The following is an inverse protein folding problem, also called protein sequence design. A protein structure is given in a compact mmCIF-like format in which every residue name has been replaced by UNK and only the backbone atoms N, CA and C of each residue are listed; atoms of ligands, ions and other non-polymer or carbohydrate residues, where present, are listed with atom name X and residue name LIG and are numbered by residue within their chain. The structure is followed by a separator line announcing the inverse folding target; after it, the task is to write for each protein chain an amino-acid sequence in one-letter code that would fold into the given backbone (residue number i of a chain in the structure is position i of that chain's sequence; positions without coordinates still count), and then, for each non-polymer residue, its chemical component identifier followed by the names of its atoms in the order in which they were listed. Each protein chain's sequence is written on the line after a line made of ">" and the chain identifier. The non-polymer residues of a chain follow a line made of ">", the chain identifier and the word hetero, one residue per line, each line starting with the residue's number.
data_IF_279526222084
#
_entry.id   IF_279526222084
#
_cell.length_a   1.000
_cell.length_b   1.000
_cell.length_c   1.000
_cell.angle_alpha   90.00
_cell.angle_beta   90.00
_cell.angle_gamma   90.00
#
_symmetry.space_group_name_H-M   'P 1'
#
loop_
_entity.id
_entity.type
_entity.pdbx_description
1 polymer ?
#
# COMPACT_ATOMS: atom_id res chain seq x y z
N UNK A 1 1.66 18.49 19.65
CA UNK A 1 1.76 16.78 20.29
C UNK A 1 0.35 16.25 19.46
N UNK A 2 0.59 15.45 18.08
CA UNK A 2 -0.18 14.85 17.17
C UNK A 2 -0.99 13.73 18.42
N UNK A 3 -1.76 13.45 18.27
CA UNK A 3 -3.01 12.43 19.21
C UNK A 3 -2.95 11.19 17.86
N UNK A 4 -1.77 10.13 18.08
CA UNK A 4 -2.40 8.72 17.21
C UNK A 4 -3.26 7.97 17.75
N UNK A 5 -4.49 8.26 16.81
CA UNK A 5 -5.67 7.10 17.32
C UNK A 5 -5.31 5.50 17.49
N UNK A 6 -4.78 5.19 18.33
CA UNK A 6 -4.92 3.54 18.45
C UNK A 6 -6.40 2.87 17.70
N UNK A 7 -5.75 2.37 16.61
CA UNK A 7 -7.22 1.41 16.03
C UNK A 7 -6.85 0.03 16.84
N UNK A 8 -7.51 -0.07 17.67
CA UNK A 8 -7.94 -1.94 18.48
C UNK A 8 -8.51 -2.67 17.49
N UNK A 9 -7.87 -3.59 16.73
CA UNK A 9 -8.40 -4.69 16.37
C UNK A 9 -9.34 -5.48 17.02
N UNK A 10 -10.50 -5.63 16.56
CA UNK A 10 -11.15 -6.54 17.65
C UNK A 10 -10.72 -8.01 16.94
N UNK A 11 -10.48 -8.84 18.13
CA UNK A 11 -10.26 -10.19 18.07
C UNK A 11 -11.39 -11.16 17.47
N UNK A 12 -11.68 -11.57 16.43
CA UNK A 12 -12.79 -12.54 16.17
C UNK A 12 -11.87 -13.91 15.39
N UNK A 13 -12.39 -14.64 16.95
CA UNK A 13 -11.82 -15.79 15.99
C UNK A 13 -12.67 -16.90 15.54
N UNK A 14 -12.61 -16.75 14.38
CA UNK A 14 -13.83 -17.95 13.52
C UNK A 14 -12.35 -19.15 13.59
N UNK A 15 -13.36 -19.94 14.22
CA UNK A 15 -12.43 -21.60 13.78
C UNK A 15 -13.70 -22.41 12.85
N UNK A 16 -12.54 -22.03 11.64
CA UNK A 16 -13.31 -22.79 10.29
C UNK A 16 -13.00 -24.08 10.71
N UNK A 17 -14.05 -25.00 10.95
CA UNK A 17 -13.50 -26.75 10.70
C UNK A 17 -13.82 -27.03 9.21
N UNK A 18 -12.19 -27.95 9.55
CA UNK A 18 -12.20 -28.62 7.69
C UNK A 18 -12.72 -29.56 7.85
N UNK A 19 -13.70 -30.16 6.93
CA UNK A 19 -14.18 -31.30 7.17
C UNK A 19 -13.60 -32.22 6.41
N UNK A 20 -13.25 -33.28 7.20
CA UNK A 20 -12.72 -34.23 5.71
C UNK A 20 -13.14 -34.77 4.83
N UNK A 21 -12.35 -34.69 3.94
CA UNK A 21 -12.65 -36.01 2.73
C UNK A 21 -12.40 -37.03 3.14
N UNK A 22 -13.33 -38.05 3.66
CA UNK A 22 -12.73 -39.74 4.14
C UNK A 22 -12.68 -40.60 2.73
N UNK A 23 -11.84 -41.51 2.71
CA UNK A 23 -11.20 -42.21 2.35
C UNK A 23 -12.08 -43.76 2.77
N UNK A 24 -13.32 -44.48 1.93
CA UNK A 24 -13.59 -45.45 2.68
C UNK A 24 -12.65 -46.89 3.09
N UNK A 25 -12.54 -47.22 4.02
CA UNK A 25 -11.25 -48.55 4.87
C UNK A 25 -11.97 -48.47 6.13
N UNK A 26 -12.39 -49.77 6.64
CA UNK A 26 -13.09 -50.65 7.02
C UNK A 26 -12.28 -50.75 8.45
N UNK A 27 -12.82 -50.52 9.95
CA UNK A 27 -12.68 -51.58 11.39
C UNK A 27 -11.83 -50.88 11.92
N UNK A 28 -12.57 -50.79 13.41
CA UNK A 28 -11.35 -51.11 14.56
C UNK A 28 -11.23 -50.41 15.43
N UNK A 29 -12.55 -50.18 16.44
CA UNK A 29 -12.21 -49.19 17.74
C UNK A 29 -10.65 -48.66 18.65
N UNK A 30 -10.93 -47.85 18.97
CA UNK A 30 -9.50 -47.48 20.07
C UNK A 30 -9.87 -46.26 20.46
N UNK A 31 -9.86 -45.31 21.87
CA UNK A 31 -9.66 -44.44 22.44
C UNK A 31 -8.85 -43.61 22.25
N UNK A 32 -8.47 -43.12 21.08
CA UNK A 32 -7.38 -41.83 20.93
C UNK A 32 -8.10 -40.29 20.96
N UNK A 33 -7.25 -39.73 22.31
CA UNK A 33 -7.49 -38.08 22.61
C UNK A 33 -6.55 -37.70 20.98
N UNK A 34 -7.28 -36.86 20.85
CA UNK A 34 -7.13 -36.63 19.18
C UNK A 34 -6.14 -35.59 19.14
N UNK A 35 -5.08 -35.85 18.91
CA UNK A 35 -3.58 -35.23 18.84
C UNK A 35 -4.07 -33.96 18.24
N UNK A 36 -3.98 -32.57 18.81
CA UNK A 36 -4.47 -31.93 17.63
C UNK A 36 -3.76 -31.79 16.26
N UNK A 37 -4.49 -31.69 15.14
CA UNK A 37 -3.99 -31.93 14.02
C UNK A 37 -2.76 -30.71 13.37
N UNK A 38 -1.82 -31.55 12.89
CA UNK A 38 -0.76 -30.57 12.59
C UNK A 38 -1.25 -29.73 11.42
N UNK A 39 -0.67 -28.25 11.53
CA UNK A 39 -1.83 -26.62 10.76
C UNK A 39 -1.19 -26.12 10.63
N UNK A 40 -0.78 -25.36 9.25
CA UNK A 40 -0.65 -24.09 9.51
C UNK A 40 -2.03 -23.26 9.74
N UNK A 41 -1.68 -21.86 10.48
CA UNK A 41 -2.94 -21.04 10.53
C UNK A 41 -1.63 -19.60 10.60
N UNK A 42 -2.74 -18.49 10.78
CA UNK A 42 -2.43 -17.05 10.76
C UNK A 42 -2.93 -16.53 11.63
N UNK A 43 -2.29 -15.56 12.41
CA UNK A 43 -3.05 -14.65 13.43
C UNK A 43 -3.77 -13.42 12.45
N UNK A 44 -4.95 -13.93 12.09
CA UNK A 44 -5.44 -13.18 10.95
C UNK A 44 -5.70 -11.40 11.37
N UNK A 45 -4.94 -10.68 10.76
CA UNK A 45 -5.19 -9.12 10.63
C UNK A 45 -5.38 -9.02 9.22
N UNK A 46 -6.49 -8.05 8.71
CA UNK A 46 -6.13 -7.72 7.71
C UNK A 46 -5.39 -6.82 7.18
N UNK A 47 -4.15 -7.44 6.46
CA UNK A 47 -2.68 -6.84 6.60
C UNK A 47 -2.83 -6.10 5.14
N UNK A 48 -1.91 -4.70 5.05
CA UNK A 48 -1.01 -4.10 4.31
C UNK A 48 -1.63 -2.97 3.89
N UNK A 49 -1.39 -2.11 3.53
CA UNK A 49 -1.32 -1.03 2.08
C UNK A 49 -0.92 -1.07 1.47
N UNK A 50 -1.02 -1.16 -0.18
CA UNK A 50 0.33 -1.45 -1.37
C UNK A 50 1.01 -0.33 -1.56
N UNK A 51 2.41 -0.95 -1.41
CA UNK A 51 3.22 0.46 -1.45
C UNK A 51 3.96 1.03 0.43
N UNK A 52 2.82 0.58 1.35
CA UNK A 52 3.69 1.09 2.71
C UNK A 52 4.61 0.28 2.93
N UNK A 53 5.88 0.97 3.36
CA UNK A 53 6.67 -0.30 4.05
C UNK A 53 6.60 -0.20 5.42
N UNK A 54 7.03 -1.18 6.20
CA UNK A 54 7.03 -1.87 7.32
C UNK A 54 6.23 -3.03 7.54
N UNK A 55 5.59 -3.34 6.19
CA UNK A 55 4.57 -4.76 6.47
C UNK A 55 5.04 -5.95 7.25
N UNK A 56 4.87 -6.04 8.61
CA UNK A 56 4.82 -7.28 9.05
C UNK A 56 3.69 -8.00 9.71
N UNK A 57 3.68 -9.55 9.72
CA UNK A 57 2.88 -10.36 10.02
C UNK A 57 3.43 -11.74 10.45
N UNK A 58 2.67 -12.77 11.41
CA UNK A 58 3.59 -14.04 11.79
C UNK A 58 2.55 -14.83 11.67
N UNK A 59 2.98 -15.95 10.85
CA UNK A 59 2.24 -17.13 10.79
C UNK A 59 2.33 -18.08 12.13
N UNK A 60 1.10 -18.84 12.43
CA UNK A 60 1.08 -19.54 13.66
C UNK A 60 1.01 -21.31 13.47
N UNK A 61 1.35 -22.38 14.07
CA UNK A 61 0.92 -23.71 13.72
C UNK A 61 0.27 -24.31 15.17
N UNK A 62 -0.43 -25.22 14.75
CA UNK A 62 -1.20 -25.68 15.48
C UNK A 62 -0.55 -27.55 15.86
N UNK A 63 -0.43 -27.92 17.33
CA UNK A 63 0.67 -29.02 16.81
C UNK A 63 1.49 -28.86 16.75
N UNK A 64 2.53 -30.27 16.26
CA UNK A 64 4.02 -30.35 16.09
C UNK A 64 4.72 -30.41 17.24
N UNK A 65 5.95 -30.75 17.29
CA UNK A 65 6.99 -30.42 18.88
C UNK A 65 8.17 -29.09 17.69
N UNK A 66 8.16 -28.12 18.44
CA UNK A 66 8.93 -27.00 18.36
C UNK A 66 10.31 -27.27 18.84
N UNK A 67 11.34 -26.84 17.69
CA UNK A 67 11.27 -25.48 16.96
C UNK A 67 10.76 -25.35 15.69
N UNK A 68 9.91 -24.64 14.97
CA UNK A 68 9.49 -24.86 13.61
C UNK A 68 10.11 -24.63 12.74
N UNK A 69 9.90 -24.98 11.49
CA UNK A 69 10.63 -24.23 10.42
C UNK A 69 9.41 -23.97 8.93
N UNK A 70 9.62 -22.79 8.54
CA UNK A 70 8.71 -22.31 7.46
C UNK A 70 9.06 -22.06 6.20
N UNK A 71 8.64 -22.40 5.59
CA UNK A 71 8.62 -22.50 3.75
C UNK A 71 7.68 -21.57 2.87
N UNK A 72 7.88 -20.47 2.25
CA UNK A 72 6.40 -20.53 0.80
C UNK A 72 6.68 -21.44 0.22
N UNK A 73 5.00 -21.87 -0.57
CA UNK A 73 5.29 -22.58 -1.46
C UNK A 73 5.00 -22.22 -2.87
N UNK A 74 3.53 -21.95 -2.81
CA UNK A 74 3.13 -21.39 -3.78
C UNK A 74 1.95 -20.34 -3.58
N UNK A 75 2.02 -18.79 -4.47
CA UNK A 75 3.02 -18.36 -5.34
C UNK A 75 4.03 -17.61 -4.20
N UNK A 76 5.48 -17.64 -4.82
CA UNK A 76 6.64 -17.24 -3.77
C UNK A 76 6.28 -15.44 -3.80
N UNK A 77 5.99 -15.76 -2.43
CA UNK A 77 6.61 -14.18 -1.85
C UNK A 77 7.29 -12.68 -2.22
N UNK A 78 8.66 -12.92 -2.89
CA UNK A 78 9.65 -12.12 -3.75
C UNK A 78 8.69 -11.43 -4.58
N UNK A 79 8.28 -11.96 -5.49
CA UNK A 79 7.74 -11.19 -6.48
C UNK A 79 6.62 -9.74 -5.48
N UNK A 80 5.86 -10.40 -5.27
CA UNK A 80 4.67 -9.69 -4.05
C UNK A 80 5.36 -8.15 -3.13
N UNK A 81 6.74 -8.61 -2.90
CA UNK A 81 7.70 -7.81 -2.36
C UNK A 81 7.54 -7.84 -0.92
N UNK A 82 7.38 -9.47 -0.82
CA UNK A 82 7.58 -9.77 0.61
C UNK A 82 8.55 -10.83 0.88
N UNK A 83 8.96 -11.21 2.11
CA UNK A 83 9.63 -12.30 2.64
C UNK A 83 9.18 -12.78 3.93
N UNK A 84 9.81 -14.02 3.84
CA UNK A 84 9.66 -14.86 5.04
C UNK A 84 10.81 -15.65 5.76
N UNK A 85 10.92 -14.72 6.54
CA UNK A 85 11.85 -15.75 7.62
C UNK A 85 11.60 -16.83 8.20
N UNK A 86 12.05 -17.56 7.64
CA UNK A 86 11.89 -19.34 7.93
C UNK A 86 11.84 -19.76 8.87
N UNK A 87 12.58 -19.09 10.03
CA UNK A 87 12.93 -19.38 11.65
C UNK A 87 11.62 -18.79 12.55
N UNK A 88 11.58 -17.72 11.90
CA UNK A 88 10.82 -17.32 12.98
C UNK A 88 9.04 -17.18 12.58
N UNK A 89 8.94 -17.38 11.03
CA UNK A 89 7.65 -17.58 10.87
C UNK A 89 7.00 -15.87 10.20
N UNK A 90 7.73 -14.89 10.29
CA UNK A 90 7.45 -13.49 10.06
C UNK A 90 7.49 -13.31 8.87
N UNK A 91 6.54 -12.72 7.72
CA UNK A 91 6.55 -12.31 6.96
C UNK A 91 6.82 -10.68 7.09
N UNK A 92 7.66 -10.06 5.93
CA UNK A 92 7.64 -8.63 6.14
C UNK A 92 8.08 -8.56 4.34
N UNK A 93 8.03 -6.95 4.22
CA UNK A 93 8.49 -6.01 3.21
C UNK A 93 7.74 -5.03 2.73
N UNK A 94 7.64 -4.43 1.85
CA UNK A 94 6.67 -4.09 1.02
C UNK A 94 5.87 -4.42 0.01
N UNK A 95 4.66 -4.40 -0.01
CA UNK A 95 3.85 -5.39 -0.95
C UNK A 95 3.39 -4.50 -2.26
N UNK A 96 3.75 -4.96 -3.08
CA UNK A 96 3.97 -4.49 -4.32
C UNK A 96 2.47 -4.50 -6.02
N UNK A 97 1.95 -5.67 -5.41
CA UNK A 97 0.72 -5.77 -6.15
C UNK A 97 0.17 -5.03 -6.04
N UNK A 98 -0.58 -4.83 -7.28
CA UNK A 98 -1.53 -3.65 -7.17
C UNK A 98 -3.36 -4.41 -7.82
N UNK A 99 -3.13 -5.64 -8.47
CA UNK A 99 -4.03 -6.16 -9.07
C UNK A 99 -5.29 -6.95 -8.12
N UNK A 100 -5.05 -7.40 -6.96
CA UNK A 100 -5.67 -7.44 -6.34
C UNK A 100 -6.01 -7.48 -4.59
N UNK A 101 -7.53 -7.39 -4.12
CA UNK A 101 -7.13 -7.24 -3.05
C UNK A 101 -7.43 -8.14 -1.78
N UNK A 102 -7.10 -9.39 -2.39
CA UNK A 102 -6.37 -10.50 -1.71
C UNK A 102 -5.95 -11.78 -2.52
N UNK A 103 -4.73 -12.13 -2.00
CA UNK A 103 -3.71 -13.15 -2.75
C UNK A 103 -4.11 -14.82 -1.55
N UNK A 104 -4.07 -15.50 -1.89
CA UNK A 104 -3.92 -16.78 -1.13
C UNK A 104 -2.24 -17.68 -1.50
N UNK A 105 -1.62 -17.23 -0.59
CA UNK A 105 -0.60 -18.16 -0.81
C UNK A 105 -0.15 -19.26 0.77
N UNK A 106 -0.19 -20.52 0.19
CA UNK A 106 0.21 -21.90 0.45
C UNK A 106 1.54 -21.58 1.51
N UNK A 107 1.68 -21.92 2.75
CA UNK A 107 2.77 -22.17 3.52
C UNK A 107 3.13 -23.86 3.75
N UNK A 108 4.16 -24.36 4.32
CA UNK A 108 4.24 -25.53 5.30
C UNK A 108 5.31 -24.70 6.13
N UNK A 109 4.68 -25.87 7.49
CA UNK A 109 5.85 -25.82 8.45
C UNK A 109 6.44 -27.11 8.38
N UNK A 110 7.49 -27.37 9.18
CA UNK A 110 7.94 -28.44 9.53
C UNK A 110 8.62 -28.45 11.28
N UNK A 111 7.92 -29.42 11.86
CA UNK A 111 8.36 -29.39 13.60
C UNK A 111 9.89 -30.04 13.56
N UNK A 112 10.21 -30.13 14.61
CA UNK A 112 11.86 -30.53 15.08
C UNK A 112 11.80 -32.06 15.04
N UNK A 113 10.62 -32.83 14.61
CA UNK A 113 10.65 -34.16 14.38
C UNK A 113 10.68 -34.58 12.77
N UNK A 114 10.51 -33.36 11.73
CA UNK A 114 10.60 -33.46 10.36
C UNK A 114 9.18 -34.03 10.04
N UNK A 115 7.65 -33.53 11.07
CA UNK A 115 6.77 -33.41 10.22
C UNK A 115 6.28 -32.28 9.87
N UNK A 116 5.60 -32.84 8.77
CA UNK A 116 5.38 -31.44 7.82
C UNK A 116 3.84 -31.03 7.47
N UNK A 117 3.05 -29.78 7.97
CA UNK A 117 1.99 -29.25 7.44
C UNK A 117 1.73 -28.15 6.34
N UNK A 118 0.82 -28.45 5.43
CA UNK A 118 0.54 -27.33 4.21
C UNK A 118 -0.69 -26.61 4.63
N UNK A 119 -0.64 -25.24 5.12
CA UNK A 119 -2.17 -24.85 4.70
C UNK A 119 -2.86 -23.50 3.79
N UNK A 120 -3.05 -22.89 3.63
CA UNK A 120 -3.33 -21.37 2.95
C UNK A 120 -3.33 -20.78 3.92
N UNK A 121 -3.08 -19.22 2.89
CA UNK A 121 -3.28 -18.31 3.80
C UNK A 121 -3.42 -16.89 3.12
N UNK A 122 -4.56 -16.42 3.42
CA UNK A 122 -4.69 -15.67 2.51
C UNK A 122 -4.97 -13.93 2.82
N UNK A 123 -3.93 -13.09 2.30
CA UNK A 123 -3.20 -12.05 2.52
C UNK A 123 -4.07 -10.99 1.56
N UNK A 124 -4.86 -9.91 2.76
CA UNK A 124 -5.43 -8.97 1.94
C UNK A 124 -4.75 -8.09 1.97
N UNK A 125 -4.74 -7.32 0.99
CA UNK A 125 -3.52 -5.82 0.81
C UNK A 125 -5.33 -4.79 0.43
N UNK A 126 -5.12 -4.00 1.30
CA UNK A 126 -5.76 -2.69 1.16
C UNK A 126 -5.57 -1.70 0.10
N UNK A 127 -5.67 -1.16 -0.76
CA UNK A 127 -5.48 -0.46 -2.03
C UNK A 127 -4.99 0.96 -1.05
N UNK A 128 -3.77 1.55 -1.56
CA UNK A 128 -3.04 3.06 -1.10
C UNK A 128 -4.03 4.28 -1.65
N UNK A 129 -4.92 4.90 -0.98
CA UNK A 129 -4.90 6.21 -0.83
C UNK A 129 -4.87 7.47 -0.67
N UNK A 130 -4.00 8.33 -1.55
CA UNK A 130 -3.06 9.40 -1.27
C UNK A 130 -3.21 10.27 -1.40
N UNK A 131 -3.12 11.31 -0.49
CA UNK A 131 -3.56 12.81 -0.85
C UNK A 131 -2.64 13.49 -1.99
N UNK A 132 -3.10 14.25 -2.73
CA UNK A 132 -1.80 14.55 -3.88
C UNK A 132 -1.83 16.23 -3.65
N UNK A 133 -2.79 17.09 -3.13
CA UNK A 133 -2.79 18.27 -2.40
C UNK A 133 -2.00 18.20 -1.39
N UNK A 134 -0.92 18.15 -1.19
CA UNK A 134 0.09 18.42 0.27
C UNK A 134 1.00 19.73 -0.37
N UNK A 135 1.34 20.27 1.08
CA UNK A 135 2.38 21.14 0.80
C UNK A 135 3.97 20.24 0.86
N UNK A 136 4.71 21.10 0.73
CA UNK A 136 6.75 20.59 0.56
C UNK A 136 6.60 20.02 1.65
N UNK A 137 5.92 19.85 3.02
CA UNK A 137 6.23 19.32 3.95
C UNK A 137 5.29 18.04 4.03
N UNK A 138 4.57 17.78 3.25
CA UNK A 138 3.38 16.90 3.05
C UNK A 138 2.37 17.25 3.90
N UNK A 139 2.33 18.13 4.37
CA UNK A 139 1.01 18.41 4.69
C UNK A 139 -0.05 18.61 4.80
N UNK A 140 -1.19 18.54 4.87
CA UNK A 140 -2.70 18.62 4.60
C UNK A 140 -2.74 20.20 4.28
N UNK A 141 -3.14 21.11 3.15
CA UNK A 141 -3.80 22.23 2.80
C UNK A 141 -5.39 22.03 2.56
N UNK A 142 -6.04 21.87 3.79
CA UNK A 142 -6.90 22.26 4.45
C UNK A 142 -7.55 23.13 4.09
N UNK A 143 -8.84 23.47 3.44
CA UNK A 143 -9.79 24.29 3.27
C UNK A 143 -9.49 25.37 1.92
N UNK A 144 -8.73 25.05 1.33
CA UNK A 144 -8.63 26.00 -0.08
C UNK A 144 -8.75 24.91 -1.12
N UNK A 145 -9.24 25.77 -2.34
CA UNK A 145 -9.90 24.76 -3.56
C UNK A 145 -8.69 24.11 -4.59
N UNK A 146 -9.28 23.26 -4.59
CA UNK A 146 -8.23 21.80 -5.63
C UNK A 146 -8.67 21.37 -7.00
N UNK A 147 -8.83 21.64 -7.86
CA UNK A 147 -9.54 21.01 -9.24
C UNK A 147 -8.66 21.15 -9.92
N UNK A 148 -9.15 20.24 -11.15
CA UNK A 148 -8.73 20.22 -12.19
C UNK A 148 -7.49 18.67 -12.10
N UNK A 149 -7.53 17.81 -11.59
CA UNK A 149 -6.47 16.91 -11.68
C UNK A 149 -6.06 16.27 -12.90
N UNK A 150 -5.01 16.22 -13.10
CA UNK A 150 -4.69 15.24 -14.27
C UNK A 150 -3.37 14.40 -14.14
N UNK A 151 -3.06 13.10 -14.09
CA UNK A 151 -2.32 12.58 -13.76
C UNK A 151 -1.24 11.89 -15.29
N UNK A 152 0.11 11.88 -15.20
CA UNK A 152 0.54 10.95 -16.20
C UNK A 152 0.71 9.62 -16.03
N UNK A 153 0.32 9.37 -17.56
CA UNK A 153 -0.30 7.86 -17.52
C UNK A 153 0.89 6.35 -17.35
N UNK A 154 2.09 6.41 -17.47
CA UNK A 154 3.12 6.00 -17.78
C UNK A 154 3.57 5.12 -16.50
N UNK A 155 3.68 6.03 -15.57
CA UNK A 155 3.97 5.30 -13.90
C UNK A 155 2.32 5.92 -12.65
N UNK A 156 1.81 7.28 -13.26
CA UNK A 156 1.50 7.81 -12.26
C UNK A 156 2.06 8.58 -11.30
N UNK A 157 2.98 8.63 -11.31
CA UNK A 157 4.41 9.58 -10.31
C UNK A 157 3.69 11.31 -9.97
N UNK A 158 3.94 11.93 -11.39
CA UNK A 158 3.11 13.22 -11.42
C UNK A 158 1.59 13.64 -11.16
N UNK A 159 1.09 14.06 -10.30
CA UNK A 159 0.12 14.86 -10.42
C UNK A 159 0.12 16.24 -10.83
N UNK A 160 -1.17 16.69 -11.94
CA UNK A 160 -1.07 18.51 -11.93
C UNK A 160 -2.31 18.84 -11.41
N UNK A 161 -2.68 19.29 -11.15
CA UNK A 161 -3.32 20.30 -10.29
C UNK A 161 -3.98 21.69 -10.25
N UNK A 162 -4.74 22.84 -10.26
CA UNK A 162 -5.31 23.75 -10.03
C UNK A 162 -5.35 23.89 -8.02
N UNK A 163 -4.78 25.09 -7.83
CA UNK A 163 -4.59 25.19 -6.57
C UNK A 163 -4.93 26.38 -6.02
N UNK A 164 -5.88 27.49 -5.42
CA UNK A 164 -5.94 28.27 -4.53
C UNK A 164 -4.70 28.28 -3.14
N UNK A 165 -4.21 27.50 -2.59
CA UNK A 165 -3.64 27.54 -1.09
C UNK A 165 -2.34 28.10 -1.39
N UNK A 166 -2.00 28.64 -0.20
CA UNK A 166 -0.78 29.93 0.12
C UNK A 166 0.10 29.16 -0.24
N UNK A 167 0.12 27.85 0.46
CA UNK A 167 1.00 27.13 1.35
C UNK A 167 1.83 25.62 0.61
N UNK A 168 1.59 26.03 -0.83
CA UNK A 168 1.99 24.75 -1.02
C UNK A 168 3.28 25.00 -2.08
N UNK A 169 3.64 25.92 -2.19
CA UNK A 169 5.02 26.26 -2.53
C UNK A 169 5.15 28.15 -1.82
N UNK A 170 6.13 28.01 -0.74
CA UNK A 170 5.71 29.42 0.38
C UNK A 170 6.25 30.50 -0.79
N UNK A 171 5.38 31.55 -0.54
CA UNK A 171 5.34 32.73 -0.72
C UNK A 171 4.81 32.73 -2.56
N UNK A 172 3.69 31.43 -2.67
CA UNK A 172 3.16 32.16 -3.45
C UNK A 172 1.81 31.91 -3.54
N UNK A 173 1.10 32.69 -3.93
CA UNK A 173 -0.20 33.11 -4.00
C UNK A 173 -1.44 32.93 -5.23
N UNK A 174 -2.50 32.73 -4.71
CA UNK A 174 -3.26 33.22 -5.65
C UNK A 174 -3.99 31.93 -6.45
N UNK A 175 -4.99 31.91 -7.50
CA UNK A 175 -5.21 30.38 -8.29
C UNK A 175 -3.94 30.06 -9.23
N UNK A 176 -2.98 29.03 -8.71
CA UNK A 176 -1.90 28.58 -9.59
C UNK A 176 -2.37 26.83 -9.65
N UNK A 177 -1.15 26.63 -11.12
CA UNK A 177 -1.20 25.29 -11.14
C UNK A 177 0.24 24.58 -10.56
N UNK A 178 -0.19 23.72 -9.93
CA UNK A 178 0.99 22.81 -9.55
C UNK A 178 1.35 20.82 -9.89
N UNK A 179 2.67 21.18 -9.68
CA UNK A 179 2.16 19.38 -9.77
C UNK A 179 3.20 18.69 -8.57
N UNK A 180 2.21 17.33 -8.23
CA UNK A 180 2.31 16.60 -6.88
C UNK A 180 3.89 15.57 -7.59
N UNK A 181 4.73 15.64 -6.86
CA UNK A 181 5.48 14.15 -6.92
C UNK A 181 5.47 13.26 -6.15
N UNK A 182 4.65 11.86 -6.58
CA UNK A 182 4.09 10.86 -5.68
C UNK A 182 5.36 10.18 -5.04
N UNK A 183 6.71 10.35 -5.42
CA UNK A 183 7.66 9.52 -5.21
C UNK A 183 8.55 10.49 -4.17
N UNK A 184 8.28 11.65 -4.11
CA UNK A 184 9.11 12.36 -2.51
C UNK A 184 7.77 13.19 -2.08
N UNK A 185 6.93 13.32 -2.18
CA UNK A 185 5.70 13.70 -1.92
C UNK A 185 6.05 15.25 -1.53
N UNK A 186 6.23 15.61 -2.73
CA UNK A 186 6.39 17.22 -2.88
C UNK A 186 5.99 17.63 -3.78
N UNK A 187 5.21 19.04 -3.30
CA UNK A 187 4.25 19.70 -4.38
C UNK A 187 5.19 20.77 -4.78
N UNK A 188 5.07 21.43 -6.37
CA UNK A 188 5.72 22.55 -6.90
C UNK A 188 4.95 23.22 -7.85
N UNK A 189 5.50 24.35 -8.03
CA UNK A 189 5.12 25.52 -8.73
C UNK A 189 4.84 25.24 -10.43
N UNK A 190 4.14 24.76 -11.50
CA UNK A 190 4.21 24.59 -12.28
C UNK A 190 3.34 25.94 -13.65
N UNK A 191 3.01 26.75 -13.38
CA UNK A 191 2.78 28.19 -13.14
C UNK A 191 3.17 28.96 -13.36
N UNK A 192 4.69 29.36 -13.70
CA UNK A 192 5.80 30.15 -13.36
C UNK A 192 6.73 30.50 -14.82
N UNK A 193 7.43 31.62 -14.87
CA UNK A 193 8.37 31.74 -15.85
C UNK A 193 9.66 30.89 -16.14
N UNK A 194 10.23 31.32 -17.54
CA UNK A 194 11.55 30.49 -17.23
C UNK A 194 12.27 31.03 -16.56
N UNK A 195 12.42 32.04 -15.77
CA UNK A 195 13.14 32.63 -14.54
C UNK A 195 12.42 31.55 -12.94
N UNK A 196 11.91 31.22 -13.15
CA UNK A 196 11.27 30.43 -12.11
C UNK A 196 10.41 31.43 -11.34
N UNK A 197 9.91 32.88 -11.61
CA UNK A 197 8.82 33.29 -10.85
C UNK A 197 7.60 33.01 -10.94
N UNK A 198 6.69 33.00 -9.88
CA UNK A 198 5.55 32.62 -10.49
C UNK A 198 4.33 33.51 -11.11
N UNK A 199 3.36 33.18 -11.73
CA UNK A 199 2.40 34.31 -12.13
C UNK A 199 1.77 35.12 -11.60
N UNK A 200 1.51 35.98 -11.88
CA UNK A 200 1.40 37.67 -11.49
C UNK A 200 0.33 38.01 -11.81
N UNK A 201 -0.85 38.61 -11.36
CA UNK A 201 -1.66 39.78 -12.09
C UNK A 201 -3.15 38.76 -12.45
N UNK A 202 -2.79 37.41 -12.59
CA UNK A 202 -4.02 36.71 -13.16
C UNK A 202 -4.22 35.26 -12.68
N UNK A 203 -4.99 34.13 -13.13
CA UNK A 203 -5.03 33.25 -12.67
C UNK A 203 -4.32 31.72 -13.75
N UNK A 204 -3.85 30.87 -13.34
CA UNK A 204 -3.47 29.55 -13.68
C UNK A 204 -4.35 28.43 -13.64
N UNK A 205 -4.96 27.95 -14.62
CA UNK A 205 -6.18 27.00 -14.55
C UNK A 205 -5.81 25.77 -16.04
N UNK A 206 -6.66 24.86 -15.84
CA UNK A 206 -6.66 23.72 -16.77
C UNK A 206 -5.53 22.82 -16.86
N UNK A 207 -5.01 22.16 -16.21
CA UNK A 207 -3.59 21.89 -16.28
C UNK A 207 -3.63 20.23 -16.95
N UNK A 208 -2.69 20.16 -17.74
CA UNK A 208 -2.60 18.95 -18.17
C UNK A 208 -1.13 17.91 -18.51
N UNK A 209 -1.17 17.39 -18.06
CA UNK A 209 0.34 16.79 -17.93
C UNK A 209 0.40 15.50 -19.25
N UNK A 210 1.50 15.62 -20.02
CA UNK A 210 1.85 14.45 -20.86
C UNK A 210 2.14 13.37 -20.29
N UNK A 211 1.45 11.82 -20.79
CA UNK A 211 1.56 10.60 -20.69
C UNK A 211 2.66 10.06 -19.82
N UNK A 212 4.20 10.63 -20.63
CA UNK A 212 5.61 10.73 -19.75
C UNK A 212 6.00 11.59 -18.83
N UNK A 213 4.87 12.50 -18.17
CA UNK A 213 4.78 13.54 -17.08
C UNK A 213 6.28 14.68 -17.38
N UNK A 214 6.79 14.84 -19.18
CA UNK A 214 7.63 15.64 -19.49
C UNK A 214 6.89 17.42 -19.62
N UNK A 215 5.77 17.45 -19.67
CA UNK A 215 5.02 18.35 -19.73
C UNK A 215 4.02 18.51 -19.76
N UNK A 216 3.45 20.17 -18.99
CA UNK A 216 2.34 20.36 -18.50
C UNK A 216 2.01 21.65 -19.11
N UNK A 217 0.53 21.17 -20.01
CA UNK A 217 -0.32 22.52 -20.61
C UNK A 217 -0.85 22.90 -19.68
N UNK A 218 -1.22 24.30 -19.44
CA UNK A 218 -2.28 25.30 -18.94
C UNK A 218 -2.95 26.32 -19.04
N UNK A 219 -3.96 26.78 -18.99
CA UNK A 219 -4.52 28.11 -19.27
C UNK A 219 -3.79 29.43 -17.99
N UNK A 220 -3.55 30.62 -18.77
CA UNK A 220 -3.23 31.07 -18.24
C UNK A 220 -3.30 32.95 -18.54
N UNK A 221 -4.08 34.17 -17.46
CA UNK A 221 -4.21 35.27 -17.77
C UNK A 221 -3.10 36.00 -16.88
N UNK A 222 -1.80 35.04 -16.49
CA UNK A 222 -0.89 35.92 -15.99
C UNK A 222 0.07 36.75 -17.00
N UNK A 223 0.74 37.67 -16.35
CA UNK A 223 1.30 38.73 -17.35
C UNK A 223 2.71 38.51 -17.51
N UNK A 224 3.42 37.70 -16.67
CA UNK A 224 4.22 37.48 -16.62
C UNK A 224 5.41 35.92 -16.72
N UNK A 225 4.12 35.69 -17.34
CA UNK A 225 4.70 33.93 -17.50
C UNK A 225 5.54 33.47 -19.19
N UNK A 226 5.39 34.37 -20.00
CA UNK A 226 6.51 34.90 -20.65
C UNK A 226 7.10 36.05 -21.44
N UNK A 227 8.24 36.10 -21.47
CA UNK A 227 8.81 37.00 -21.08
C UNK A 227 8.20 37.65 -22.43
N UNK A 228 7.90 38.96 -22.51
CA UNK A 228 7.90 40.32 -24.11
C UNK A 228 6.47 39.79 -24.46
N UNK A 229 5.28 39.80 -23.58
CA UNK A 229 4.03 39.68 -23.71
C UNK A 229 2.93 40.37 -22.84
#
# INVERSE_FOLDING_TARGET
>A
MPHMKSIASVLSIIALGFGLLGCPGSGGGGGGGSTPAFAVSTTAADFGVVGNAGYSSTLSATGGTPPYTWTDVAPALPPLGLALDTATGVISGTPTATTANAFTVTFQVTDSGGRMASGPVTLRLRPRTDRASVDTAGNSIAGSLNTEPSINRTDGRFIAFSSTAPNLVAGVTGNQVYVHDRQTGQSSLASKSSLGSAGIGGVSSAASISADGRFIAFASTATNLVAGV
#
